data_IF_448659993865
#
_entry.id   IF_448659993865
#
_cell.length_a   1.000
_cell.length_b   1.000
_cell.length_c   1.000
_cell.angle_alpha   90.00
_cell.angle_beta   90.00
_cell.angle_gamma   90.00
#
_symmetry.space_group_name_H-M   'P 1'
#
loop_
_entity.id
_entity.type
_entity.pdbx_description
1 polymer ?
#
# COMPACT_ATOMS: atom_id res chain seq x y z
N UNK A 1 -20.66 6.36 -23.16
CA UNK A 1 -20.64 6.42 -21.57
C UNK A 1 -19.12 6.04 -21.60
N UNK A 2 -18.39 7.00 -20.71
CA UNK A 2 -16.98 6.73 -20.48
C UNK A 2 -17.32 5.62 -19.36
N UNK A 3 -16.34 4.23 -19.72
CA UNK A 3 -16.13 3.56 -18.41
C UNK A 3 -15.93 4.03 -17.13
N UNK A 4 -16.14 4.71 -16.00
CA UNK A 4 -15.60 4.85 -15.23
C UNK A 4 -14.59 4.25 -14.48
N UNK A 5 -14.79 2.61 -14.72
CA UNK A 5 -14.03 1.50 -14.10
C UNK A 5 -12.00 1.48 -15.37
N UNK A 6 -12.08 2.00 -16.07
CA UNK A 6 -10.89 2.80 -17.25
C UNK A 6 -10.85 3.81 -16.37
N UNK A 7 -10.76 4.97 -16.27
CA UNK A 7 -10.70 6.45 -15.57
C UNK A 7 -9.85 5.94 -14.30
N UNK A 8 -10.46 5.05 -13.08
CA UNK A 8 -10.30 4.93 -11.87
C UNK A 8 -8.57 3.84 -11.92
N UNK A 9 -8.55 3.44 -13.12
CA UNK A 9 -7.72 2.48 -12.87
C UNK A 9 -6.19 3.32 -13.68
N UNK A 10 -6.37 4.73 -13.93
CA UNK A 10 -5.12 5.25 -14.48
C UNK A 10 -4.78 6.58 -14.07
N UNK A 11 -5.45 6.52 -12.58
CA UNK A 11 -4.90 7.46 -12.05
C UNK A 11 -5.65 7.15 -10.24
N UNK A 12 -4.86 7.59 -9.43
CA UNK A 12 -4.43 7.32 -7.73
C UNK A 12 -4.27 8.60 -7.37
N UNK A 13 -5.16 8.50 -6.52
CA UNK A 13 -5.20 10.43 -5.49
C UNK A 13 -5.07 9.76 -4.34
N UNK A 14 -3.90 10.99 -3.91
CA UNK A 14 -2.90 10.82 -2.52
C UNK A 14 -3.68 11.67 -1.49
N UNK A 15 -4.57 11.55 -0.46
CA UNK A 15 -4.81 12.91 0.34
C UNK A 15 -3.92 13.69 1.42
N UNK A 16 -4.29 14.73 1.86
CA UNK A 16 -3.08 15.15 2.66
C UNK A 16 -3.27 14.74 4.34
N UNK A 17 -3.87 13.61 4.62
CA UNK A 17 -4.53 12.85 5.78
C UNK A 17 -4.31 11.27 5.43
N UNK A 18 -3.13 10.45 5.01
CA UNK A 18 -3.07 9.08 4.13
C UNK A 18 -3.79 8.46 4.91
N UNK A 19 -4.97 7.33 4.78
CA UNK A 19 -5.57 6.62 5.88
C UNK A 19 -5.26 5.13 5.16
N UNK A 20 -4.84 4.29 6.55
CA UNK A 20 -4.41 2.80 6.73
C UNK A 20 -5.40 2.22 7.25
N UNK A 21 -5.74 1.17 6.66
CA UNK A 21 -6.56 -0.05 6.74
C UNK A 21 -6.05 -0.94 7.99
N UNK A 22 -6.66 -1.73 8.59
CA UNK A 22 -6.49 -2.65 9.65
C UNK A 22 -6.08 -3.85 8.71
N UNK A 23 -4.97 -4.39 8.95
CA UNK A 23 -3.88 -5.47 8.20
C UNK A 23 -2.49 -5.23 8.24
N UNK A 24 -1.42 -5.81 7.11
CA UNK A 24 -0.29 -5.77 7.30
C UNK A 24 0.27 -4.63 6.38
N UNK A 25 1.36 -4.14 6.60
CA UNK A 25 1.96 -3.26 6.13
C UNK A 25 1.79 -3.48 4.76
N UNK A 26 2.22 -4.98 4.19
CA UNK A 26 1.87 -5.57 2.85
C UNK A 26 0.14 -5.50 2.41
N UNK A 27 -0.83 -5.66 3.32
CA UNK A 27 -2.50 -5.64 2.83
C UNK A 27 -1.79 -3.84 2.54
N UNK A 28 -2.26 -3.29 3.14
CA UNK A 28 -1.80 -1.52 2.67
C UNK A 28 -1.43 -1.11 1.25
N UNK A 29 -0.07 -1.82 1.24
CA UNK A 29 1.01 -1.34 0.00
C UNK A 29 0.15 -1.86 -0.99
N UNK A 30 -0.24 -3.26 -1.09
CA UNK A 30 -0.91 -4.13 -2.10
C UNK A 30 -2.44 -3.62 -2.06
N UNK A 31 -3.27 -2.95 -1.73
CA UNK A 31 -4.61 -2.46 -1.35
C UNK A 31 -4.75 -2.02 -3.01
N UNK A 32 -6.23 -2.83 -3.35
CA UNK A 32 -6.69 -2.50 -4.82
C UNK A 32 -5.76 -3.12 -6.03
N UNK A 33 -5.29 -3.71 -5.63
CA UNK A 33 -4.32 -5.17 -6.43
C UNK A 33 -4.83 -6.52 -5.97
N UNK A 34 -5.21 -6.99 -7.34
CA UNK A 34 -5.38 -8.83 -6.98
C UNK A 34 -3.74 -9.56 -7.16
N UNK A 35 -3.78 -10.35 -6.34
CA UNK A 35 -2.42 -11.44 -6.27
C UNK A 35 -0.97 -10.38 -6.31
N UNK A 36 -1.09 -9.52 -5.69
CA UNK A 36 0.20 -8.87 -5.64
C UNK A 36 1.74 -10.09 -5.02
N UNK A 37 2.97 -9.77 -5.31
CA UNK A 37 3.54 -10.56 -5.00
C UNK A 37 4.41 -9.80 -3.87
N UNK A 38 5.24 -10.32 -3.15
CA UNK A 38 5.99 -9.39 -2.00
C UNK A 38 6.85 -8.71 -2.29
N UNK A 39 8.05 -9.20 -3.85
CA UNK A 39 8.84 -8.49 -4.32
C UNK A 39 8.11 -7.12 -5.06
N UNK A 40 6.90 -7.02 -5.32
CA UNK A 40 6.56 -5.99 -5.81
C UNK A 40 6.02 -4.93 -4.67
N UNK A 41 6.01 -5.44 -3.72
CA UNK A 41 5.33 -4.99 -2.25
C UNK A 41 6.92 -3.93 -1.99
N UNK A 42 7.66 -5.09 -1.93
CA UNK A 42 9.00 -4.35 -1.33
C UNK A 42 9.70 -2.73 -2.76
N UNK A 43 9.76 -3.62 -3.30
CA UNK A 43 10.24 -2.77 -5.14
C UNK A 43 9.44 -0.96 -4.65
N UNK A 44 7.51 -1.18 -4.49
CA UNK A 44 7.00 0.05 -3.89
C UNK A 44 7.21 0.25 -2.67
N UNK A 45 7.90 0.03 -1.52
CA UNK A 45 8.32 0.72 -0.64
C UNK A 45 9.88 1.40 -0.67
N UNK A 46 10.29 0.46 -1.62
CA UNK A 46 11.80 1.17 -1.59
C UNK A 46 11.17 2.67 -2.39
N UNK A 47 10.88 2.59 -3.39
CA UNK A 47 10.34 3.49 -4.21
C UNK A 47 9.89 4.68 -3.83
N UNK A 48 9.13 4.33 -2.89
CA UNK A 48 8.57 4.95 -1.97
C UNK A 48 9.20 6.31 -0.55
N UNK A 49 10.47 5.19 -0.04
CA UNK A 49 11.38 5.43 0.58
C UNK A 49 10.82 5.30 1.92
N UNK A 50 10.18 4.05 2.09
CA UNK A 50 9.49 3.43 2.71
C UNK A 50 10.40 2.22 3.78
N UNK A 51 10.60 1.49 2.93
CA UNK A 51 11.40 0.32 2.98
C UNK A 51 12.82 0.55 4.18
N UNK A 52 13.14 1.11 4.44
CA UNK A 52 14.39 1.80 5.51
C UNK A 52 13.28 1.63 6.75
N UNK A 53 12.45 2.06 7.59
CA UNK A 53 11.10 2.07 8.26
C UNK A 53 10.50 1.15 8.40
N UNK A 54 10.12 0.39 7.43
CA UNK A 54 9.44 -0.88 7.52
C UNK A 54 10.37 -2.02 8.16
N UNK A 55 11.97 -2.17 7.43
CA UNK A 55 12.41 -3.05 8.09
C UNK A 55 12.90 -2.84 9.38
N UNK A 56 12.74 -1.87 9.88
CA UNK A 56 12.98 -1.39 11.46
C UNK A 56 11.98 -1.82 12.20
N UNK A 57 10.44 -2.49 11.78
CA UNK A 57 9.21 -2.79 12.11
C UNK A 57 10.08 -4.72 12.08
N UNK A 58 9.34 -5.03 13.58
CA UNK A 58 9.63 -6.59 14.13
C UNK A 58 9.24 -7.64 13.44
N UNK A 59 8.04 -7.17 12.29
CA UNK A 59 8.14 -7.89 11.36
C UNK A 59 8.02 -7.51 9.68
N UNK A 60 8.69 -6.73 9.47
CA UNK A 60 8.46 -6.06 7.99
C UNK A 60 7.18 -5.42 7.50
N UNK A 61 7.37 -6.25 6.25
CA UNK A 61 6.18 -5.57 5.64
C UNK A 61 4.83 -6.64 6.63
N UNK A 62 4.97 -7.24 6.79
CA UNK A 62 4.22 -8.32 7.49
C UNK A 62 3.97 -7.79 8.81
N UNK A 63 4.46 -6.67 9.33
CA UNK A 63 3.86 -5.74 10.88
C UNK A 63 2.13 -5.51 10.69
N UNK A 64 1.82 -6.17 11.65
CA UNK A 64 0.27 -5.19 12.03
C UNK A 64 -0.15 -3.96 12.27
N UNK A 65 -0.81 -3.42 11.36
CA UNK A 65 -1.69 -2.11 11.56
C UNK A 65 -2.92 -2.44 12.06
N UNK A 66 -3.27 -1.56 12.68
CA UNK A 66 -4.61 -1.27 13.58
C UNK A 66 -4.86 -0.36 12.98
N UNK A 67 -6.02 -0.08 12.80
CA UNK A 67 -6.65 1.20 12.14
C UNK A 67 -6.44 2.56 13.32
N UNK A 68 -5.54 3.87 12.00
CA UNK A 68 -5.46 4.90 12.79
C UNK A 68 -6.09 5.54 11.87
N UNK A 69 -6.67 6.39 12.51
CA UNK A 69 -7.45 7.85 11.99
C UNK A 69 -6.31 8.83 12.02
#
# INVERSE_FOLDING_TARGET
QYEHCYLHSQVVSVGQEPVLFSGSVRNNIAYGLQSCEDDKVVAAAQAAHADDFIQEMEHGIYTGIFYKL
#
